data_IF_401391890573
#
_entry.id   IF_401391890573
#
_cell.length_a   1.000
_cell.length_b   1.000
_cell.length_c   1.000
_cell.angle_alpha   90.00
_cell.angle_beta   90.00
_cell.angle_gamma   90.00
#
_symmetry.space_group_name_H-M   'P 1'
#
loop_
_entity.id
_entity.type
_entity.pdbx_description
1 polymer ?
#
# COMPACT_ATOMS: atom_id res chain seq x y z
N UNK A 1 -27.11 11.57 0.72
CA UNK A 1 -26.54 11.72 0.74
C UNK A 1 -26.30 11.47 0.50
N UNK A 2 -26.29 11.34 0.64
CA UNK A 2 -25.44 11.19 0.19
C UNK A 2 -24.62 11.23 -0.45
N UNK A 3 -24.72 10.88 -0.48
CA UNK A 3 -24.28 11.08 -0.90
C UNK A 3 -23.62 11.55 -1.49
N UNK A 4 -23.50 11.31 -1.23
CA UNK A 4 -22.68 11.52 -1.01
C UNK A 4 -21.55 11.13 -0.62
N UNK A 5 -22.24 10.50 -0.88
CA UNK A 5 -21.74 9.92 -0.97
C UNK A 5 -20.17 9.62 -1.67
N UNK A 6 -20.07 10.02 -2.28
CA UNK A 6 -18.92 9.86 -3.28
C UNK A 6 -17.94 10.57 -2.84
N UNK A 7 -18.28 11.30 -2.58
CA UNK A 7 -17.23 12.54 -2.21
C UNK A 7 -16.82 11.81 -0.84
N UNK A 8 -16.77 10.24 -0.80
CA UNK A 8 -16.33 9.96 0.11
C UNK A 8 -14.68 10.31 -0.44
N UNK A 9 -14.12 9.69 -1.74
CA UNK A 9 -13.06 9.67 -2.13
C UNK A 9 -12.76 11.29 -2.45
N UNK A 10 -11.82 11.68 -1.61
CA UNK A 10 -11.17 12.88 -1.94
C UNK A 10 -10.28 12.89 -2.29
N UNK A 11 -10.02 13.44 -3.93
CA UNK A 11 -8.66 13.51 -4.66
C UNK A 11 -7.82 14.65 -3.84
N UNK A 12 -6.45 14.49 -3.32
CA UNK A 12 -6.05 16.24 -3.12
C UNK A 12 -4.43 15.70 -3.97
N UNK A 13 -4.82 16.74 -5.14
CA UNK A 13 -3.33 16.26 -5.80
C UNK A 13 -2.94 15.46 -6.36
N UNK A 14 -4.24 14.28 -6.72
CA UNK A 14 -4.09 12.94 -7.30
C UNK A 14 -3.71 11.96 -6.44
N UNK A 15 -4.17 12.20 -4.88
CA UNK A 15 -4.24 11.27 -3.93
C UNK A 15 -5.41 11.13 -3.85
N UNK A 16 -5.46 9.92 -3.34
CA UNK A 16 -7.00 9.36 -2.59
C UNK A 16 -7.13 9.05 -1.41
N UNK A 17 -8.07 9.38 -0.69
CA UNK A 17 -8.18 9.24 0.85
C UNK A 17 -8.30 7.68 0.83
N UNK A 18 -7.44 7.45 1.46
CA UNK A 18 -7.53 5.80 1.93
C UNK A 18 -8.50 5.19 3.30
N UNK A 19 -8.21 5.67 3.98
CA UNK A 19 -8.30 5.19 5.75
C UNK A 19 -8.07 6.50 6.37
N UNK A 20 -8.81 6.48 8.05
CA UNK A 20 -8.64 7.31 8.95
C UNK A 20 -6.96 6.43 9.35
N UNK A 21 -6.11 7.25 10.04
CA UNK A 21 -4.57 6.53 10.73
C UNK A 21 -4.80 5.24 12.09
N UNK A 22 -6.22 5.95 12.25
CA UNK A 22 -6.77 5.27 13.65
C UNK A 22 -6.89 4.08 13.42
N UNK A 23 -7.14 3.61 12.16
CA UNK A 23 -7.67 2.28 11.72
C UNK A 23 -6.24 1.35 11.19
N UNK A 24 -4.99 2.14 11.38
CA UNK A 24 -4.01 1.34 11.10
C UNK A 24 -3.17 1.08 12.77
N UNK A 25 -2.81 -0.37 12.46
CA UNK A 25 -2.06 -0.78 13.48
C UNK A 25 -0.62 -0.99 13.16
N UNK A 26 0.28 -0.37 14.43
CA UNK A 26 1.65 -0.51 14.38
C UNK A 26 2.01 -1.71 13.67
N UNK A 27 3.04 -1.50 12.52
CA UNK A 27 3.98 -2.66 12.47
C UNK A 27 2.70 -3.52 11.50
N UNK A 28 1.64 -3.71 11.66
CA UNK A 28 0.63 -4.76 10.87
C UNK A 28 0.45 -3.79 9.44
N UNK A 29 0.17 -4.63 8.41
CA UNK A 29 -0.61 -4.29 7.22
C UNK A 29 -2.27 -4.59 7.05
N UNK A 30 -2.76 -3.84 6.25
CA UNK A 30 -4.26 -3.33 5.65
C UNK A 30 -4.57 -3.73 4.78
N UNK A 31 -5.19 -4.57 3.90
CA UNK A 31 -5.35 -4.32 2.39
C UNK A 31 -6.46 -3.62 1.70
N UNK A 32 -6.47 -2.71 1.18
CA UNK A 32 -7.25 -2.06 0.30
C UNK A 32 -7.37 -2.35 -0.99
N UNK A 33 -8.66 -2.25 -1.62
CA UNK A 33 -8.56 -2.06 -2.92
C UNK A 33 -8.94 -0.77 -3.47
N UNK A 34 -8.56 0.12 -4.41
CA UNK A 34 -8.87 1.33 -4.77
C UNK A 34 -8.68 1.23 -6.49
N UNK A 35 -9.63 1.65 -6.53
CA UNK A 35 -10.24 1.62 -7.98
C UNK A 35 -9.85 0.18 -8.58
N UNK A 36 -10.45 -0.92 -8.32
CA UNK A 36 -9.43 -2.13 -8.52
C UNK A 36 -8.21 -2.57 -8.55
N UNK A 37 -8.02 -1.70 -7.66
CA UNK A 37 -6.14 -1.92 -7.55
C UNK A 37 -5.82 -2.67 -5.83
N UNK A 38 -5.22 -3.54 -6.22
CA UNK A 38 -4.75 -4.43 -4.34
C UNK A 38 -3.78 -3.70 -3.92
N UNK A 39 -3.94 -2.94 -2.95
CA UNK A 39 -2.94 -2.36 -1.76
C UNK A 39 -2.58 -2.48 -0.57
N UNK A 40 -1.39 -2.75 0.16
CA UNK A 40 -1.45 -3.14 1.07
C UNK A 40 -1.00 -2.09 1.67
N UNK A 41 -1.22 -1.65 2.71
CA UNK A 41 -1.02 -0.54 3.68
C UNK A 41 -0.10 -0.52 5.16
N UNK A 42 1.09 -0.54 5.63
CA UNK A 42 2.28 -0.75 6.50
C UNK A 42 1.94 0.38 7.37
N UNK A 43 1.49 0.48 8.65
CA UNK A 43 2.12 1.76 9.61
C UNK A 43 3.24 1.44 10.36
N UNK A 44 4.17 2.40 10.29
CA UNK A 44 5.42 2.45 11.57
C UNK A 44 5.47 3.57 12.27
N UNK A 45 4.96 3.55 13.40
CA UNK A 45 4.90 4.97 14.33
C UNK A 45 4.06 6.05 13.63
N UNK A 46 4.75 7.02 12.91
CA UNK A 46 4.04 7.91 12.12
C UNK A 46 3.83 7.98 10.51
N UNK A 47 4.67 6.78 10.00
CA UNK A 47 4.80 6.64 9.05
C UNK A 47 4.17 5.89 8.47
N UNK A 48 3.72 6.07 6.83
CA UNK A 48 2.91 4.69 6.52
C UNK A 48 3.37 4.88 4.93
N UNK A 49 2.95 3.23 5.02
CA UNK A 49 3.59 2.66 3.51
C UNK A 49 2.56 2.29 2.41
N UNK A 50 2.86 2.47 1.27
CA UNK A 50 1.71 1.64 0.53
C UNK A 50 2.53 0.94 -0.84
N UNK A 51 2.27 -0.27 -0.74
CA UNK A 51 2.64 -0.90 -1.58
C UNK A 51 1.22 -1.56 -2.32
N UNK A 52 2.06 -2.25 -3.49
CA UNK A 52 0.89 -3.07 -4.55
C UNK A 52 0.76 -4.54 -3.22
N UNK A 53 -0.31 -5.36 -3.24
CA UNK A 53 -0.52 -6.38 -2.57
C UNK A 53 -0.44 -7.66 -3.23
N UNK A 54 0.13 -7.21 -4.43
CA UNK A 54 0.54 -8.65 -5.17
C UNK A 54 1.34 -8.96 -5.22
N UNK A 55 1.78 -10.43 -5.02
CA UNK A 55 2.90 -10.54 -4.95
C UNK A 55 3.71 -10.56 -6.08
N UNK A 56 4.68 -10.26 -7.13
CA UNK A 56 5.36 -10.23 -8.40
C UNK A 56 5.23 -11.91 -8.68
N UNK A 57 5.52 -12.80 -7.82
CA UNK A 57 6.18 -14.14 -8.16
C UNK A 57 5.34 -15.30 -7.79
N UNK A 58 4.31 -15.14 -7.03
CA UNK A 58 3.27 -16.16 -6.89
C UNK A 58 1.67 -15.48 -7.18
N UNK A 59 1.48 -14.53 -7.39
CA UNK A 59 0.02 -13.30 -8.02
C UNK A 59 -0.89 -14.07 -6.53
N UNK A 60 -0.40 -13.72 -5.77
CA UNK A 60 -1.02 -13.73 -4.16
C UNK A 60 -1.35 -12.87 -3.65
N UNK A 61 -2.33 -12.35 -3.01
CA UNK A 61 -2.55 -11.05 -2.53
C UNK A 61 -2.50 -11.26 -0.94
N UNK A 62 -1.75 -11.54 -0.53
CA UNK A 62 -0.80 -11.79 0.48
C UNK A 62 -0.28 -10.60 1.12
N UNK A 63 0.50 -9.54 0.53
CA UNK A 63 1.38 -8.94 1.25
C UNK A 63 1.24 -8.58 2.35
N UNK A 64 -0.14 -8.00 2.62
CA UNK A 64 -0.92 -6.91 4.15
C UNK A 64 -0.22 -7.92 5.04
N UNK A 65 -0.33 -9.15 4.75
CA UNK A 65 -0.14 -10.43 5.70
C UNK A 65 0.74 -10.61 6.28
N UNK A 66 2.09 -9.44 5.50
CA UNK A 66 3.39 -9.92 5.33
C UNK A 66 3.94 -9.69 7.21
N UNK A 67 5.35 -10.36 7.39
CA UNK A 67 5.86 -9.66 8.71
C UNK A 67 7.13 -8.53 7.95
N UNK A 68 6.67 -6.92 9.25
CA UNK A 68 8.13 -6.39 8.64
C UNK A 68 9.31 -6.69 9.49
N UNK A 69 10.54 -6.04 8.67
CA UNK A 69 11.75 -6.79 9.54
C UNK A 69 12.85 -6.01 8.19
N UNK A 70 13.05 -4.63 9.46
CA UNK A 70 14.12 -3.93 9.44
C UNK A 70 13.75 -2.93 7.73
N UNK A 71 12.67 -2.60 8.11
CA UNK A 71 12.13 -1.71 6.93
C UNK A 71 11.93 -2.07 5.76
N UNK A 72 11.36 -3.63 5.69
CA UNK A 72 11.09 -4.65 4.75
C UNK A 72 9.41 -5.16 4.80
N UNK A 73 9.17 -6.24 4.04
CA UNK A 73 7.91 -6.51 4.42
C UNK A 73 8.48 -7.81 3.71
N UNK A 74 7.98 -8.58 4.66
CA UNK A 74 8.57 -10.33 3.92
C UNK A 74 7.10 -10.94 3.75
N UNK A 75 7.03 -11.31 2.29
CA UNK A 75 5.90 -11.99 1.79
C UNK A 75 5.85 -13.50 2.64
N UNK A 76 4.28 -13.59 2.98
CA UNK A 76 4.71 -15.11 3.75
C UNK A 76 4.49 -16.15 3.16
N UNK A 77 4.13 -16.31 1.57
CA UNK A 77 4.30 -17.46 1.12
C UNK A 77 5.40 -17.95 0.92
N UNK A 78 6.45 -17.28 0.38
CA UNK A 78 8.07 -17.97 -0.16
C UNK A 78 8.74 -16.77 0.89
N UNK A 79 8.64 -15.72 1.89
CA UNK A 79 9.97 -15.59 2.05
C UNK A 79 10.64 -14.13 1.81
N UNK A 80 9.83 -13.82 0.32
CA UNK A 80 10.60 -12.46 -0.46
C UNK A 80 10.65 -11.36 0.06
N UNK A 81 11.45 -10.51 0.57
CA UNK A 81 11.41 -9.25 1.02
C UNK A 81 11.28 -8.17 0.37
N UNK A 82 10.89 -7.07 0.45
CA UNK A 82 10.39 -6.15 -0.15
C UNK A 82 10.70 -5.01 0.57
N UNK A 83 11.34 -3.85 0.05
CA UNK A 83 11.52 -2.58 0.90
C UNK A 83 10.20 -1.34 0.73
N UNK A 84 9.90 -1.15 2.38
CA UNK A 84 8.47 -0.52 2.81
C UNK A 84 8.25 0.52 1.86
N UNK A 85 9.29 1.04 1.62
CA UNK A 85 9.74 2.84 1.29
C UNK A 85 9.71 2.36 -0.74
N UNK A 86 10.36 1.82 -1.47
CA UNK A 86 10.67 1.62 -2.81
C UNK A 86 9.88 0.54 -3.33
N UNK A 87 9.39 -0.49 -2.58
CA UNK A 87 8.86 -1.96 -3.45
C UNK A 87 9.70 -3.11 -3.89
N UNK A 88 11.38 -2.12 -3.61
CA UNK A 88 12.26 -3.31 -4.47
C UNK A 88 13.01 -4.28 -3.53
N UNK A 89 13.39 -5.49 -4.21
CA UNK A 89 13.60 -6.23 -3.62
C UNK A 89 15.08 -6.65 -3.00
N UNK A 90 15.90 -7.01 -2.32
CA UNK A 90 17.31 -6.82 -2.13
C UNK A 90 17.68 -7.71 -3.08
N UNK A 91 17.31 -8.72 -3.49
CA UNK A 91 18.29 -9.80 -3.84
C UNK A 91 17.78 -9.81 -5.58
N UNK A 92 17.18 -8.27 -5.55
CA UNK A 92 17.02 -8.10 -7.29
C UNK A 92 16.15 -8.90 -8.11
N UNK A 93 15.87 -8.46 -9.38
CA UNK A 93 14.38 -8.65 -9.97
C UNK A 93 13.16 -8.31 -9.68
N UNK A 94 12.26 -8.66 -9.57
CA UNK A 94 10.79 -7.87 -9.64
C UNK A 94 10.20 -7.30 -8.26
N UNK A 95 10.42 -6.43 -8.25
CA UNK A 95 9.77 -6.20 -7.04
C UNK A 95 7.87 -5.35 -6.81
N UNK A 96 7.62 -4.73 -6.12
CA UNK A 96 6.46 -4.32 -5.94
C UNK A 96 6.38 -2.88 -6.45
N UNK A 97 4.94 -2.47 -6.51
CA UNK A 97 5.03 -0.78 -6.70
C UNK A 97 4.70 -0.68 -5.67
N UNK A 98 5.41 0.70 -5.57
CA UNK A 98 5.26 1.37 -3.99
C UNK A 98 4.37 2.98 -4.59
N UNK A 99 3.35 3.08 -3.75
CA UNK A 99 2.52 4.23 -3.92
C UNK A 99 3.10 6.03 -3.14
N UNK A 100 3.10 6.75 -3.38
CA UNK A 100 3.32 7.51 -2.48
C UNK A 100 2.03 8.28 -1.22
N UNK A 101 2.46 8.55 -0.04
CA UNK A 101 1.50 8.28 1.03
C UNK A 101 1.45 9.69 1.39
N UNK A 102 0.76 10.23 2.02
CA UNK A 102 0.91 11.54 2.81
C UNK A 102 -0.05 11.34 4.00
N UNK A 103 -0.61 11.94 4.99
CA UNK A 103 -1.29 11.99 6.23
C UNK A 103 -1.72 13.41 5.95
N UNK A 104 -3.35 13.42 6.37
CA UNK A 104 -3.31 14.92 6.63
C UNK A 104 -5.02 14.87 7.36
N UNK A 105 -4.89 15.91 8.62
CA UNK A 105 -5.71 15.78 9.24
C UNK A 105 -6.09 13.84 10.39
N UNK A 106 -5.07 13.42 10.07
CA UNK A 106 -5.04 12.05 10.49
C UNK A 106 -5.70 11.06 9.57
N UNK A 107 -5.84 11.58 8.33
CA UNK A 107 -6.26 10.74 7.34
C UNK A 107 -5.24 10.22 6.43
N UNK A 108 -5.12 8.97 6.03
CA UNK A 108 -4.05 8.27 5.20
C UNK A 108 -4.88 8.55 3.61
N UNK A 109 -3.38 9.43 3.15
CA UNK A 109 -4.01 9.45 1.22
C UNK A 109 -2.96 8.41 0.53
N UNK A 110 -3.18 7.75 -0.62
CA UNK A 110 -2.18 7.72 -1.63
C UNK A 110 -2.63 7.65 -2.32
N UNK A 111 -1.35 8.24 -3.70
CA UNK A 111 -1.27 7.90 -4.64
C UNK A 111 -1.25 7.06 -5.57
N UNK A 112 -2.87 6.71 -5.31
CA UNK A 112 -2.81 4.78 -6.53
C UNK A 112 -3.13 5.22 -8.03
N UNK A 113 -2.51 4.92 -8.62
CA UNK A 113 -2.27 4.92 -9.88
C UNK A 113 -1.93 3.72 -10.89
N UNK A 114 -3.05 3.18 -11.35
CA UNK A 114 -2.58 1.49 -12.19
C UNK A 114 -1.07 1.71 -13.39
N UNK A 115 0.07 1.39 -13.28
CA UNK A 115 0.67 1.21 -13.86
C UNK A 115 0.78 1.06 -14.98
N UNK A 116 0.87 1.66 -15.94
CA UNK A 116 0.39 1.57 -17.30
C UNK A 116 1.31 0.32 -18.38
N UNK A 117 1.51 0.24 -18.49
CA UNK A 117 1.95 -1.20 -19.49
C UNK A 117 2.60 -0.19 -20.71
N UNK A 118 3.85 -0.01 -20.94
CA UNK A 118 4.53 0.50 -21.91
C UNK A 118 5.31 -0.33 -23.08
N UNK A 119 4.69 -0.27 -24.26
CA UNK A 119 5.14 -0.84 -25.01
C UNK A 119 5.12 -0.92 -26.15
#
# INVERSE_FOLDING_TARGET
MRSSIKSNKKNIDGFTRICSLEELRNYEGRRFIIDEIEIAIFKIGDSVYALSNICPHQQTKMIYEGIIENGCIVCPVHGWMFDLQTGNTPAGGRGLDSYETKIINSDVYAKVSRKELKW
#
